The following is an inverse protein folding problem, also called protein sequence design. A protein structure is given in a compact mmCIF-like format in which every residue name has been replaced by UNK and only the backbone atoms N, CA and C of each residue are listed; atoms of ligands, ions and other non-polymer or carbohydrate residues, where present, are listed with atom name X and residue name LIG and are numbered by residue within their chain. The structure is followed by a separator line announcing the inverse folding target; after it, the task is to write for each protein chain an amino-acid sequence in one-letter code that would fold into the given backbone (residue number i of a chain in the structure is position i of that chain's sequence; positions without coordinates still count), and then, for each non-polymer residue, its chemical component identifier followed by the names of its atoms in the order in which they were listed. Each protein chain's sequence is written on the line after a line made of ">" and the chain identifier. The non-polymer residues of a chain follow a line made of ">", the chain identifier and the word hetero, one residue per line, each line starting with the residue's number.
data_IF_750470348354
#
_entry.id   IF_750470348354
#
_cell.length_a   1.000
_cell.length_b   1.000
_cell.length_c   1.000
_cell.angle_alpha   90.00
_cell.angle_beta   90.00
_cell.angle_gamma   90.00
#
_symmetry.space_group_name_H-M   'P 1'
#
loop_
_entity.id
_entity.type
_entity.pdbx_description
1 polymer ?
#
# COMPACT_ATOMS: atom_id res chain seq x y z
N UNK A 1 7.12 -27.42 -8.71
CA UNK A 1 6.77 -26.86 -9.51
C UNK A 1 5.26 -25.97 -9.24
N UNK A 2 5.55 -25.34 -9.18
CA UNK A 2 3.79 -24.14 -9.19
C UNK A 2 2.96 -25.04 -10.06
N UNK A 3 1.64 -24.92 -9.49
CA UNK A 3 0.32 -25.31 -9.90
C UNK A 3 -0.26 -23.82 -10.32
N UNK A 4 -1.16 -23.85 -11.27
CA UNK A 4 -1.92 -22.75 -11.68
C UNK A 4 -2.87 -22.28 -9.84
N UNK A 5 -3.56 -23.14 -9.65
CA UNK A 5 -4.43 -22.97 -8.39
C UNK A 5 -3.62 -22.65 -7.43
N UNK A 6 -1.75 -22.62 -7.45
CA UNK A 6 -1.13 -22.35 -6.31
C UNK A 6 -0.55 -20.47 -6.27
N UNK A 7 -0.50 -20.54 -8.24
CA UNK A 7 -0.05 -19.09 -8.25
C UNK A 7 -1.15 -18.11 -7.84
N UNK A 8 -2.42 -18.57 -8.23
CA UNK A 8 -3.64 -17.88 -8.10
C UNK A 8 -3.79 -17.17 -6.38
N UNK A 9 -3.57 -18.26 -6.03
CA UNK A 9 -4.02 -18.57 -4.02
C UNK A 9 -2.76 -17.46 -3.87
N UNK A 10 -1.33 -17.40 -4.33
CA UNK A 10 -0.27 -17.02 -3.93
C UNK A 10 -0.28 -15.41 -4.23
N UNK A 11 -1.17 -15.19 -5.40
CA UNK A 11 -1.38 -13.71 -6.05
C UNK A 11 -2.03 -13.09 -4.91
N UNK A 12 -3.15 -13.85 -4.92
CA UNK A 12 -4.72 -13.07 -3.91
C UNK A 12 -3.78 -12.69 -2.68
N UNK A 13 -2.81 -13.64 -1.80
CA UNK A 13 -2.12 -13.57 -0.54
C UNK A 13 -1.47 -12.04 -0.71
N UNK A 14 -0.21 -11.92 -2.07
CA UNK A 14 -0.16 -10.64 -2.13
C UNK A 14 -0.77 -9.61 -2.18
N UNK A 15 -1.71 -9.66 -2.75
CA UNK A 15 -2.66 -8.35 -3.01
C UNK A 15 -3.32 -7.88 -1.77
N UNK A 16 -3.54 -9.07 -1.10
CA UNK A 16 -3.99 -9.28 0.85
C UNK A 16 -2.97 -7.74 1.27
N UNK A 17 -1.84 -8.78 1.33
CA UNK A 17 -0.80 -7.88 2.20
C UNK A 17 -0.62 -6.31 1.50
N UNK A 18 -0.96 -6.09 0.06
CA UNK A 18 -0.68 -4.61 -0.11
C UNK A 18 -1.81 -4.05 0.50
N UNK A 19 -3.26 -4.56 0.35
CA UNK A 19 -4.05 -3.66 1.20
C UNK A 19 -3.73 -3.33 2.81
N UNK A 20 -2.86 -4.46 3.08
CA UNK A 20 -2.62 -4.33 4.93
C UNK A 20 -1.46 -3.26 5.39
N UNK A 21 -0.94 -2.95 4.17
CA UNK A 21 0.50 -2.01 4.34
C UNK A 21 0.66 -0.87 5.02
N UNK A 22 1.12 -0.78 6.53
CA UNK A 22 0.99 0.18 7.33
C UNK A 22 1.96 1.53 6.85
N UNK A 23 3.11 1.32 5.52
CA UNK A 23 3.56 2.28 5.61
C UNK A 23 4.47 2.13 4.22
N UNK A 24 4.18 3.73 3.27
CA UNK A 24 4.43 3.61 1.98
C UNK A 24 5.78 2.90 1.88
N UNK A 25 7.10 2.29 2.42
CA UNK A 25 8.03 2.02 2.46
C UNK A 25 7.77 0.38 2.10
N UNK A 26 6.81 -0.02 3.26
CA UNK A 26 6.11 -1.54 3.31
C UNK A 26 5.60 -1.91 2.41
N UNK A 27 4.56 -0.91 1.61
CA UNK A 27 3.63 -0.83 0.72
C UNK A 27 4.93 -1.48 -1.09
N UNK A 28 5.46 -0.39 -1.07
CA UNK A 28 6.36 -0.35 -2.16
C UNK A 28 7.47 -1.78 -2.23
N UNK A 29 7.70 -2.07 -1.30
CA UNK A 29 8.48 -2.91 -1.13
C UNK A 29 7.08 -4.19 -1.18
N UNK A 30 6.41 -4.50 -0.92
CA UNK A 30 5.60 -5.04 -1.56
C UNK A 30 4.76 -5.52 -3.12
N UNK A 31 5.21 -3.91 -3.35
CA UNK A 31 4.63 -4.34 -5.12
C UNK A 31 6.07 -4.83 -5.92
N UNK A 32 6.89 -4.65 -5.02
CA UNK A 32 8.43 -4.90 -5.80
C UNK A 32 8.46 -6.43 -5.85
N UNK A 33 8.29 -6.94 -4.74
CA UNK A 33 7.94 -8.23 -4.30
C UNK A 33 6.74 -9.04 -5.36
N UNK A 34 5.72 -7.98 -5.40
CA UNK A 34 4.54 -8.75 -6.28
C UNK A 34 4.91 -8.88 -7.75
N UNK A 35 5.54 -7.75 -8.24
CA UNK A 35 5.89 -7.85 -9.58
C UNK A 35 7.09 -8.77 -9.77
N UNK A 36 8.51 -9.10 -9.07
CA UNK A 36 8.73 -10.20 -8.60
C UNK A 36 8.13 -11.83 -8.75
N UNK A 37 6.87 -11.79 -8.29
CA UNK A 37 6.14 -13.03 -8.10
C UNK A 37 5.36 -13.17 -9.15
N UNK A 38 5.08 -12.52 -10.23
CA UNK A 38 4.26 -11.98 -11.23
C UNK A 38 5.45 -12.82 -12.96
N UNK A 39 6.34 -12.22 -12.54
CA UNK A 39 7.62 -12.02 -13.57
C UNK A 39 8.27 -13.75 -13.26
N UNK A 40 8.01 -14.29 -11.98
CA UNK A 40 8.72 -15.71 -12.17
C UNK A 40 7.36 -16.79 -12.29
N UNK A 41 6.01 -16.56 -12.01
CA UNK A 41 4.62 -17.21 -12.58
C UNK A 41 4.82 -17.17 -14.10
N UNK A 42 5.48 -15.83 -15.10
CA UNK A 42 4.93 -15.75 -16.28
C UNK A 42 5.96 -16.72 -16.82
N UNK A 43 7.52 -16.33 -16.17
CA UNK A 43 8.19 -18.08 -16.32
C UNK A 43 8.56 -19.29 -16.94
N UNK A 44 7.51 -19.57 -15.51
CA UNK A 44 7.36 -20.89 -15.42
C UNK A 44 6.31 -21.43 -15.71
N UNK A 45 5.27 -20.40 -16.97
CA UNK A 45 4.64 -20.44 -18.05
C UNK A 45 2.91 -21.24 -17.00
N UNK A 46 2.63 -20.81 -15.72
CA UNK A 46 1.89 -21.46 -15.00
C UNK A 46 0.45 -20.74 -14.95
N UNK A 47 0.48 -19.54 -15.88
CA UNK A 47 -1.04 -19.11 -16.30
C UNK A 47 -0.75 -18.38 -17.57
N UNK A 48 -1.63 -18.25 -18.12
CA UNK A 48 -1.55 -17.69 -19.68
C UNK A 48 -1.20 -16.04 -19.47
N UNK A 49 -0.37 -15.29 -20.42
CA UNK A 49 0.14 -14.19 -20.68
C UNK A 49 -1.11 -12.73 -20.20
N UNK A 50 -2.39 -13.20 -20.66
CA UNK A 50 -3.80 -12.46 -20.40
C UNK A 50 -4.06 -12.08 -19.04
N UNK A 51 -3.54 -13.69 -18.32
CA UNK A 51 -3.81 -13.98 -16.83
C UNK A 51 -2.96 -13.09 -16.22
N UNK A 52 -1.59 -13.40 -16.43
CA UNK A 52 -0.82 -12.73 -15.77
C UNK A 52 -0.48 -11.06 -15.99
N UNK A 53 -1.25 -10.61 -16.85
CA UNK A 53 -1.23 -8.99 -16.93
C UNK A 53 -2.38 -8.87 -15.91
N UNK A 54 -3.60 -9.59 -16.31
CA UNK A 54 -5.15 -9.64 -15.24
C UNK A 54 -4.21 -9.04 -13.67
N UNK A 55 -3.77 -9.99 -13.34
CA UNK A 55 -2.74 -9.63 -12.23
C UNK A 55 -1.82 -8.89 -11.64
N UNK A 56 -1.23 -8.27 -12.81
CA UNK A 56 -0.40 -7.09 -12.67
C UNK A 56 -1.51 -5.35 -12.72
N UNK A 57 -1.70 -5.98 -13.31
CA UNK A 57 -3.09 -4.26 -13.51
C UNK A 57 -3.64 -4.36 -11.83
N UNK A 58 -4.43 -5.64 -11.43
CA UNK A 58 -4.55 -5.61 -9.63
C UNK A 58 -3.47 -5.32 -9.06
N UNK A 59 -2.60 -5.62 -8.85
CA UNK A 59 -1.38 -5.17 -8.05
C UNK A 59 -1.49 -3.55 -8.42
N UNK A 60 -1.15 -3.26 -9.65
CA UNK A 60 -0.92 -1.36 -9.69
C UNK A 60 -2.19 -0.99 -9.12
N UNK A 61 -3.55 -1.23 -9.49
CA UNK A 61 -4.47 -0.61 -9.24
C UNK A 61 -4.51 -0.57 -7.19
N UNK A 62 -4.13 -1.88 -7.16
CA UNK A 62 -3.92 -2.00 -4.98
C UNK A 62 -2.97 -1.25 -4.64
N UNK A 63 -2.06 -1.28 -5.09
CA UNK A 63 -0.91 -0.31 -4.87
C UNK A 63 -0.95 1.35 -4.44
N UNK A 64 -1.45 1.80 -5.85
CA UNK A 64 -2.35 3.04 -5.98
C UNK A 64 -3.43 3.51 -5.00
N UNK A 65 -3.92 2.74 -4.61
CA UNK A 65 -5.05 3.35 -3.84
C UNK A 65 -4.64 3.11 -2.63
N UNK A 66 -4.00 1.88 -2.16
CA UNK A 66 -3.28 2.15 -0.92
C UNK A 66 -2.47 3.09 0.12
N UNK A 67 -1.38 3.25 -1.78
CA UNK A 67 -1.14 5.00 -1.46
C UNK A 67 -1.50 6.22 -1.03
N UNK A 68 -2.80 6.43 -1.95
CA UNK A 68 -3.45 7.32 -1.82
C UNK A 68 -4.07 7.46 -0.31
N UNK A 69 -4.61 6.43 0.56
CA UNK A 69 -5.28 6.14 1.97
C UNK A 69 -3.77 6.53 3.01
N UNK A 70 -2.63 5.77 2.50
CA UNK A 70 -1.86 6.23 3.38
C UNK A 70 -0.96 7.60 3.11
N UNK A 71 -1.07 8.21 2.43
CA UNK A 71 -0.86 9.80 2.21
C UNK A 71 -2.14 10.39 2.70
N UNK A 72 -3.22 10.02 3.00
CA UNK A 72 -4.19 10.77 3.67
C UNK A 72 -4.36 10.93 5.05
N UNK A 73 -4.02 9.69 5.40
CA UNK A 73 -3.42 9.16 6.79
C UNK A 73 -2.82 10.12 7.37
N UNK A 74 -1.85 10.44 6.75
CA UNK A 74 -0.38 10.92 6.91
C UNK A 74 -0.85 12.23 6.84
N UNK A 75 -1.78 12.80 6.03
CA UNK A 75 -1.78 14.27 6.08
C UNK A 75 -2.85 14.60 7.26
N UNK A 76 -3.87 13.17 7.90
CA UNK A 76 -5.43 14.07 8.62
C UNK A 76 -4.34 13.51 10.17
N UNK A 77 -3.19 12.88 10.16
CA UNK A 77 -2.52 12.84 11.60
C UNK A 77 -1.50 14.10 11.96
N UNK A 78 -1.09 14.89 10.97
CA UNK A 78 -0.04 16.16 11.22
C UNK A 78 -1.42 17.09 11.37
N UNK A 79 -2.70 17.04 10.73
CA UNK A 79 -3.51 18.16 10.98
C UNK A 79 -4.24 17.92 12.06
N UNK A 80 -4.51 17.24 12.91
CA UNK A 80 -4.57 17.07 14.16
C UNK A 80 -3.99 17.20 15.40
N UNK A 81 -2.57 16.46 14.95
CA UNK A 81 -1.47 17.26 15.99
C UNK A 81 -1.20 18.80 15.92
N UNK A 82 -1.34 19.42 14.35
CA UNK A 82 -1.42 20.73 14.45
C UNK A 82 -2.29 21.58 15.39
N UNK A 83 -3.65 21.20 15.45
CA UNK A 83 -5.18 21.35 16.15
C UNK A 83 -4.86 21.22 17.18
N UNK A 84 -4.22 19.86 17.57
CA UNK A 84 -4.26 20.22 19.17
C UNK A 84 -3.10 20.30 19.75
N UNK A 85 -1.69 20.87 19.17
CA UNK A 85 -0.58 21.84 19.50
C UNK A 85 -1.27 23.64 19.32
N UNK A 86 -2.15 23.67 19.04
CA UNK A 86 -3.05 25.34 18.87
C UNK A 86 -3.95 25.14 20.28
N UNK A 87 -4.68 24.11 20.60
CA UNK A 87 -5.93 24.20 21.62
C UNK A 87 -4.72 24.07 23.24
N UNK A 88 -2.91 23.05 23.51
CA UNK A 88 -2.44 22.80 24.07
C UNK A 88 -1.35 24.65 24.58
N UNK A 89 -1.63 25.41 23.98
CA UNK A 89 -0.32 26.26 23.77
C UNK A 89 -1.59 27.17 24.46
N UNK A 90 -0.82 27.59 26.00
CA UNK A 90 -1.11 28.29 26.83
C UNK A 90 -1.30 29.91 25.60
N UNK A 91 -2.81 30.12 25.98
CA UNK A 91 -2.72 31.70 25.82
C UNK A 91 -1.95 32.26 26.27
N UNK A 92 -0.58 32.89 25.78
CA UNK A 92 0.31 33.66 26.17
C UNK A 92 -0.42 35.19 25.78
N UNK A 93 -0.49 35.75 27.51
CA UNK A 93 -0.78 36.59 28.06
C UNK A 93 -0.76 37.94 27.18
N UNK A 94 -2.71 37.85 26.66
CA UNK A 94 -2.88 38.88 26.34
C UNK A 94 -3.41 39.91 27.65
N UNK A 95 -2.56 39.90 28.43
CA UNK A 95 -2.93 40.67 29.88
C UNK A 95 -1.54 41.12 30.59
N UNK A 96 -1.56 41.85 30.73
CA UNK A 96 -0.02 42.47 31.74
C UNK A 96 0.47 43.82 30.78
N UNK A 97 0.21 45.32 31.37
CA UNK A 97 -0.10 46.32 31.22
C UNK A 97 1.38 46.72 30.80
#
# INVERSE_FOLDING_TARGET
>A
MLTKDQALKFMAYRVLMLEQANTLEDLYTLEEMAVNDLNYISRQRVMQPVEVGTERRRVEATTNHRAGELEREAMASKTVCLALGRMMRPAAAGGAR
#
